data_IF_657782543314
#
_entry.id   IF_657782543314
#
_cell.length_a   1.000
_cell.length_b   1.000
_cell.length_c   1.000
_cell.angle_alpha   90.00
_cell.angle_beta   90.00
_cell.angle_gamma   90.00
#
_symmetry.space_group_name_H-M   'P 1'
#
loop_
_entity.id
_entity.type
_entity.pdbx_description
1 polymer ?
#
# COMPACT_ATOMS: atom_id res chain seq x y z
N UNK A 1 -31.88 7.55 2.31
CA UNK A 1 -30.94 7.53 3.17
C UNK A 1 -31.00 6.10 3.86
N UNK A 2 -31.28 5.18 3.70
CA UNK A 2 -31.16 3.76 4.04
C UNK A 2 -30.24 3.30 3.52
N UNK A 3 -29.46 3.66 1.97
CA UNK A 3 -28.44 2.81 0.97
C UNK A 3 -26.57 3.48 1.73
N UNK A 4 -27.02 4.64 1.89
CA UNK A 4 -26.08 5.96 2.24
C UNK A 4 -25.28 4.96 3.75
N UNK A 5 -26.00 4.78 4.46
CA UNK A 5 -25.66 3.92 6.10
C UNK A 5 -25.03 3.24 5.14
N UNK A 6 -26.17 1.85 4.85
CA UNK A 6 -24.69 0.56 4.18
C UNK A 6 -23.62 1.19 3.63
N UNK A 7 -23.46 2.00 2.83
CA UNK A 7 -22.64 2.47 2.06
C UNK A 7 -21.24 2.96 3.13
N UNK A 8 -21.52 3.61 4.44
CA UNK A 8 -20.81 3.75 5.57
C UNK A 8 -20.29 2.84 6.75
N UNK A 9 -21.16 1.53 6.42
CA UNK A 9 -20.91 0.89 7.18
C UNK A 9 -19.68 -0.41 6.53
N UNK A 10 -20.05 -0.56 5.27
CA UNK A 10 -19.43 -1.43 4.77
C UNK A 10 -17.47 -0.99 4.57
N UNK A 11 -18.16 0.73 4.27
CA UNK A 11 -16.65 1.35 3.95
C UNK A 11 -15.97 1.34 5.33
N UNK A 12 -16.97 1.04 6.75
CA UNK A 12 -16.04 1.29 7.95
C UNK A 12 -15.44 -0.41 8.14
N UNK A 13 -16.62 -1.37 7.81
CA UNK A 13 -15.71 -2.38 7.71
C UNK A 13 -14.73 -3.43 6.59
N UNK A 14 -14.91 -2.33 5.70
CA UNK A 14 -13.42 -2.37 4.88
C UNK A 14 -12.27 -2.19 5.80
N UNK A 15 -12.60 -0.94 6.19
CA UNK A 15 -11.04 -0.34 7.12
C UNK A 15 -10.57 -1.19 8.10
N UNK A 16 -11.80 -1.86 8.92
CA UNK A 16 -11.38 -3.05 10.11
C UNK A 16 -9.98 -3.85 9.01
N UNK A 17 -10.77 -4.62 7.86
CA UNK A 17 -10.23 -5.81 7.62
C UNK A 17 -8.60 -5.64 7.15
N UNK A 18 -8.55 -3.48 6.60
CA UNK A 18 -6.52 -3.58 6.16
C UNK A 18 -6.24 -3.02 7.75
N UNK A 19 -6.73 -2.79 9.10
CA UNK A 19 -5.96 -2.82 10.27
C UNK A 19 -5.63 -3.71 10.79
N UNK A 20 -6.19 -5.15 9.96
CA UNK A 20 -6.66 -6.62 10.93
C UNK A 20 -4.68 -7.34 10.65
N UNK A 21 -3.95 -6.81 9.67
CA UNK A 21 -2.62 -7.06 8.90
C UNK A 21 -2.14 -5.82 10.39
N UNK A 22 -1.55 -6.87 10.69
CA UNK A 22 -0.36 -6.27 11.90
C UNK A 22 0.24 -4.86 11.14
N UNK A 23 -0.05 -3.27 11.88
CA UNK A 23 0.42 -2.26 11.02
C UNK A 23 1.49 -2.00 10.70
N UNK A 24 2.42 -2.60 11.06
CA UNK A 24 4.41 -2.76 11.44
C UNK A 24 4.72 -3.31 10.40
N UNK A 25 3.66 -4.04 9.55
CA UNK A 25 4.29 -4.85 8.02
C UNK A 25 3.76 -3.60 6.57
N UNK A 26 4.98 -3.63 5.97
CA UNK A 26 4.69 -2.81 4.91
C UNK A 26 3.21 -3.18 4.09
N UNK A 27 2.95 -4.57 4.19
CA UNK A 27 1.64 -4.33 3.70
C UNK A 27 0.27 -3.59 4.58
N UNK A 28 -0.08 -3.57 5.29
CA UNK A 28 -0.74 -2.81 6.05
C UNK A 28 -0.43 -1.78 5.98
N UNK A 29 1.10 -0.97 5.87
CA UNK A 29 0.90 0.52 5.62
C UNK A 29 0.40 1.22 4.32
N UNK A 30 1.13 -0.21 3.49
CA UNK A 30 0.82 0.71 2.09
C UNK A 30 -0.97 0.69 1.62
N UNK A 31 -1.64 -1.04 1.88
CA UNK A 31 -2.49 -0.65 2.15
C UNK A 31 -3.51 0.18 3.05
N UNK A 32 -3.82 0.94 4.42
CA UNK A 32 -4.01 1.92 4.62
C UNK A 32 -3.97 3.19 4.22
N UNK A 33 -2.53 3.44 3.57
CA UNK A 33 -2.11 4.73 3.37
C UNK A 33 -3.17 4.56 1.96
N UNK A 34 -3.12 3.64 0.91
CA UNK A 34 -3.51 3.78 -0.46
C UNK A 34 -4.90 4.02 -0.12
N UNK A 35 -5.88 2.96 0.80
CA UNK A 35 -7.13 3.17 0.49
C UNK A 35 -7.45 4.72 1.24
N UNK A 36 -6.59 5.42 2.26
CA UNK A 36 -7.27 6.52 2.63
C UNK A 36 -6.84 7.99 1.90
N UNK A 37 -5.27 7.52 1.29
CA UNK A 37 -5.09 8.64 -0.16
C UNK A 37 -6.48 8.71 -1.09
N UNK A 38 -7.06 7.53 -1.39
CA UNK A 38 -7.67 7.16 -2.26
C UNK A 38 -9.06 8.29 -2.28
N UNK A 39 -9.45 7.40 -0.69
CA UNK A 39 -10.50 8.78 -0.64
C UNK A 39 -10.15 10.32 -0.44
N UNK A 40 -9.48 10.80 -0.07
CA UNK A 40 -8.56 11.89 -0.15
C UNK A 40 -8.70 12.86 -1.48
N UNK A 41 -8.24 12.01 -1.95
CA UNK A 41 -7.83 12.27 -3.47
C UNK A 41 -8.83 12.39 -4.54
N UNK A 42 -10.15 11.06 -4.04
CA UNK A 42 -11.49 11.53 -4.78
C UNK A 42 -12.54 12.84 -4.00
N UNK A 43 -11.51 12.91 -3.36
CA UNK A 43 -12.99 14.42 -2.72
C UNK A 43 -12.29 15.81 -3.28
N UNK A 44 -11.22 15.69 -3.58
CA UNK A 44 -10.53 16.57 -4.08
C UNK A 44 -10.44 16.68 -5.62
N UNK A 45 -10.29 15.49 -6.37
CA UNK A 45 -9.79 15.72 -7.97
C UNK A 45 -10.97 14.77 -8.70
N UNK A 46 -11.99 13.82 -7.93
CA UNK A 46 -12.37 12.78 -8.66
C UNK A 46 -11.86 11.03 -8.97
N UNK A 47 -11.85 10.69 -9.87
CA UNK A 47 -11.46 9.40 -9.87
C UNK A 47 -9.60 9.19 -10.20
N UNK A 48 -9.15 10.42 -10.87
CA UNK A 48 -8.05 10.49 -11.54
C UNK A 48 -7.47 11.04 -9.81
N UNK A 49 -7.70 11.85 -9.26
CA UNK A 49 -7.23 12.39 -7.74
C UNK A 49 -6.98 11.10 -6.97
N UNK A 50 -8.16 10.27 -6.97
CA UNK A 50 -8.32 9.16 -6.06
C UNK A 50 -7.12 8.30 -6.43
N UNK A 51 -7.07 8.16 -7.49
CA UNK A 51 -5.79 7.31 -8.38
C UNK A 51 -4.52 7.66 -8.08
N UNK A 52 -4.65 8.90 -7.80
CA UNK A 52 -2.59 9.85 -7.22
C UNK A 52 -3.14 10.05 -6.14
N UNK A 53 -3.86 9.70 -5.46
CA UNK A 53 -3.77 9.98 -3.72
C UNK A 53 -3.99 8.09 -3.04
N UNK A 54 -4.21 7.29 -3.79
CA UNK A 54 -4.16 5.93 -3.53
C UNK A 54 -2.46 6.16 -3.70
N UNK A 55 -2.01 6.05 -5.25
CA UNK A 55 -0.68 6.14 -5.13
C UNK A 55 0.46 6.74 -4.38
N UNK A 56 0.43 8.29 -3.80
CA UNK A 56 1.12 8.96 -3.04
C UNK A 56 0.65 8.00 -1.41
N UNK A 57 -0.57 7.90 -0.80
CA UNK A 57 -0.69 7.19 -0.06
C UNK A 57 -0.17 5.86 0.30
N UNK A 58 -0.21 4.72 -0.43
CA UNK A 58 0.22 3.84 -0.79
C UNK A 58 2.13 3.97 -0.52
N UNK A 59 2.42 4.65 -1.61
CA UNK A 59 3.87 4.61 -1.37
C UNK A 59 4.58 5.26 -0.07
N UNK A 60 3.90 6.08 0.66
CA UNK A 60 4.14 6.45 1.89
C UNK A 60 3.95 5.68 3.24
N UNK A 61 2.66 4.87 2.92
CA UNK A 61 2.07 3.94 3.80
C UNK A 61 3.25 2.93 3.99
N UNK A 62 3.64 2.35 2.59
CA UNK A 62 4.58 1.31 2.91
C UNK A 62 5.91 1.84 2.64
N UNK A 63 6.12 2.92 2.43
CA UNK A 63 7.89 3.47 2.87
C UNK A 63 8.03 3.37 4.44
N UNK A 64 7.08 3.88 5.48
CA UNK A 64 6.61 4.15 6.93
C UNK A 64 7.06 2.50 7.75
N UNK A 65 6.46 1.71 7.10
CA UNK A 65 6.47 0.41 7.32
C UNK A 65 7.09 -0.66 7.25
N UNK A 66 8.32 0.10 5.92
CA UNK A 66 9.29 -0.75 5.51
C UNK A 66 10.91 -0.81 6.40
N UNK A 67 11.15 -1.82 6.81
CA UNK A 67 12.34 -1.60 7.27
C UNK A 67 13.39 -1.25 6.43
N UNK A 68 14.60 -0.20 7.21
CA UNK A 68 15.88 0.03 6.71
C UNK A 68 16.45 -0.54 5.57
N UNK A 69 16.30 0.32 4.65
CA UNK A 69 17.32 -0.19 3.30
C UNK A 69 16.07 -1.06 2.04
N UNK A 70 14.78 -1.17 2.54
CA UNK A 70 14.01 -1.28 1.37
C UNK A 70 12.75 -0.33 1.64
N UNK A 71 13.02 1.09 1.88
CA UNK A 71 11.86 1.63 1.50
C UNK A 71 11.55 2.06 0.21
N UNK A 72 12.36 2.50 -0.30
CA UNK A 72 12.04 2.39 -1.87
C UNK A 72 11.18 1.41 -2.65
N UNK A 73 11.75 0.14 -1.94
CA UNK A 73 11.12 -0.51 -2.91
C UNK A 73 9.28 -0.68 -2.55
N UNK A 74 9.38 -0.90 -1.30
CA UNK A 74 8.26 -0.68 -0.55
C UNK A 74 7.08 0.01 -1.06
N UNK A 75 7.69 1.86 -1.08
CA UNK A 75 7.00 2.86 -1.81
C UNK A 75 7.09 2.45 -2.63
N UNK A 76 7.91 2.08 -3.57
CA UNK A 76 7.65 1.92 -5.19
C UNK A 76 6.00 1.13 -5.30
N UNK A 77 6.49 -0.22 -4.71
CA UNK A 77 4.99 -1.39 -4.92
C UNK A 77 4.00 -1.55 -4.52
N UNK A 78 3.99 -0.35 -2.89
CA UNK A 78 2.75 0.02 -2.66
C UNK A 78 2.02 1.10 -3.06
N UNK A 79 3.25 1.80 -3.84
CA UNK A 79 2.47 3.22 -4.55
C UNK A 79 1.73 2.88 -5.89
N UNK A 80 2.35 2.23 -6.41
CA UNK A 80 2.06 1.40 -7.85
C UNK A 80 1.04 0.38 -7.43
N UNK A 81 0.62 -0.41 -6.38
CA UNK A 81 -0.32 -1.58 -6.38
C UNK A 81 -1.34 -0.56 -6.10
N UNK A 82 -1.46 0.54 -5.24
CA UNK A 82 -2.27 0.85 -4.65
C UNK A 82 -3.29 2.17 -6.04
N UNK A 83 -1.78 2.87 -6.51
CA UNK A 83 -2.52 3.27 -8.02
C UNK A 83 -3.59 2.78 -8.86
N UNK A 84 -2.80 1.55 -9.01
CA UNK A 84 -3.36 0.40 -10.41
C UNK A 84 -4.73 0.09 -9.55
N UNK A 85 -4.52 -0.55 -8.43
CA UNK A 85 -5.94 -0.88 -7.66
C UNK A 85 -6.86 -0.06 -7.80
N UNK A 86 -7.12 1.12 -7.55
CA UNK A 86 -7.61 2.01 -7.32
C UNK A 86 -8.34 2.16 -8.67
N UNK A 87 -7.88 2.42 -9.88
CA UNK A 87 -8.56 2.55 -11.16
C UNK A 87 -8.89 1.22 -12.09
N UNK A 88 -8.57 0.24 -11.45
CA UNK A 88 -9.53 -1.21 -11.68
C UNK A 88 -10.50 -1.54 -10.92
N UNK A 89 -10.02 -0.64 -9.34
CA UNK A 89 -11.73 -1.01 -8.41
C UNK A 89 -12.89 -0.03 -9.14
N UNK A 90 -12.08 1.28 -9.15
CA UNK A 90 -12.94 2.20 -10.04
C UNK A 90 -13.81 1.26 -10.84
N UNK A 91 -13.25 0.93 -11.93
CA UNK A 91 -13.81 0.36 -12.81
C UNK A 91 -15.08 -0.72 -12.88
N UNK A 92 -14.93 -1.29 -11.65
CA UNK A 92 -15.95 -2.52 -11.22
C UNK A 92 -17.04 -1.77 -10.25
N UNK A 93 -16.43 -0.89 -9.32
CA UNK A 93 -17.34 -0.50 -8.41
C UNK A 93 -17.48 0.82 -7.85
N UNK A 94 -16.88 1.68 -9.23
CA UNK A 94 -17.42 3.14 -8.73
C UNK A 94 -15.84 3.31 -7.90
N UNK A 95 -15.99 4.78 -7.06
CA UNK A 95 -15.54 5.22 -5.66
C UNK A 95 -15.45 4.12 -4.50
N UNK A 96 -16.17 3.09 -4.64
CA UNK A 96 -16.27 2.12 -3.31
C UNK A 96 -14.99 0.94 -3.63
N UNK A 97 -15.11 0.47 -4.96
CA UNK A 97 -14.74 -0.12 -5.75
C UNK A 97 -13.26 0.23 -5.33
N UNK A 98 -12.78 1.39 -5.91
CA UNK A 98 -11.48 2.00 -6.01
C UNK A 98 -10.76 2.33 -4.52
N UNK A 99 -11.45 2.35 -3.29
CA UNK A 99 -10.82 2.12 -1.96
C UNK A 99 -10.57 0.53 -1.65
N UNK A 100 -11.41 0.00 -2.10
CA UNK A 100 -10.61 -1.57 -1.70
C UNK A 100 -9.85 -2.06 -2.37
N UNK A 101 -9.82 -1.63 -3.94
CA UNK A 101 -9.02 -1.49 -5.10
C UNK A 101 -7.54 -1.27 -4.61
N UNK A 102 -7.44 0.36 -4.14
CA UNK A 102 -6.47 0.60 -3.34
C UNK A 102 -5.78 0.18 -2.39
N UNK A 103 -6.58 -0.18 -1.64
CA UNK A 103 -6.01 -1.03 -0.09
C UNK A 103 -5.74 -2.06 -0.18
N UNK A 104 -6.39 -3.16 -1.04
CA UNK A 104 -5.45 -4.67 -1.60
C UNK A 104 -4.38 -4.01 -2.65
N UNK A 105 -4.36 -3.67 -3.29
CA UNK A 105 -3.18 -3.50 -4.14
C UNK A 105 -2.46 -2.79 -3.66
N UNK A 106 -2.47 -1.94 -2.90
CA UNK A 106 -1.05 -1.50 -1.40
C UNK A 106 -0.44 -1.56 -0.81
N UNK A 107 -1.57 -2.97 -0.15
CA UNK A 107 -0.87 -4.59 0.69
C UNK A 107 -0.27 -5.00 -0.13
N UNK A 108 -0.93 -5.67 -1.37
CA UNK A 108 -0.10 -6.38 -2.49
C UNK A 108 0.94 -6.10 -2.34
N UNK A 109 1.43 -5.03 -3.13
CA UNK A 109 2.51 -3.98 -4.01
C UNK A 109 3.64 -4.03 -2.69
N UNK A 110 3.15 -3.35 -1.23
CA UNK A 110 3.95 -3.06 -0.33
C UNK A 110 4.69 -4.61 0.13
N UNK A 111 4.28 -5.47 0.05
CA UNK A 111 4.59 -6.81 0.52
C UNK A 111 5.83 -7.03 -0.90
N UNK A 112 5.09 -7.33 -1.93
CA UNK A 112 5.94 -7.62 -3.06
C UNK A 112 7.01 -6.66 -2.83
N UNK A 113 7.16 -5.20 -3.28
CA UNK A 113 8.43 -4.12 -3.39
C UNK A 113 9.29 -4.66 -1.80
N UNK A 114 8.62 -5.20 -0.98
CA UNK A 114 9.59 -5.65 0.47
C UNK A 114 10.12 -6.68 0.54
N UNK A 115 9.45 -8.01 -0.23
CA UNK A 115 10.06 -9.06 -0.66
C UNK A 115 11.31 -8.37 -1.47
N UNK A 116 11.27 -8.04 -2.55
CA UNK A 116 12.18 -7.75 -3.51
C UNK A 116 13.56 -7.44 -2.78
N UNK A 117 13.16 -6.08 -2.03
CA UNK A 117 14.48 -5.71 -0.96
C UNK A 117 14.79 -6.25 -0.62
N UNK A 118 14.17 -7.85 0.11
CA UNK A 118 15.23 -8.76 0.51
C UNK A 118 15.96 -9.10 -0.02
N UNK A 119 15.93 -9.38 -1.39
CA UNK A 119 17.35 -10.29 -2.29
C UNK A 119 18.12 -9.35 -2.58
N UNK A 120 17.53 -8.30 -2.58
CA UNK A 120 19.31 -7.25 -2.92
C UNK A 120 20.12 -7.12 -1.54
N UNK A 121 19.93 -7.50 -0.35
CA UNK A 121 20.10 -7.26 0.69
C UNK A 121 21.20 -8.65 0.91
N UNK A 122 20.56 -9.95 0.53
CA UNK A 122 21.38 -11.07 0.76
C UNK A 122 22.55 -11.10 -0.12
N UNK A 123 22.33 -10.43 -1.03
CA UNK A 123 23.81 -10.29 -1.99
C UNK A 123 24.91 -9.09 -1.62
N UNK A 124 24.45 -8.35 -0.79
CA UNK A 124 25.36 -7.81 -0.02
C UNK A 124 26.23 -8.03 1.30
N UNK A 125 25.83 -8.59 2.42
CA UNK A 125 25.91 -9.51 3.82
C UNK A 125 26.58 -10.62 3.12
N UNK A 126 27.03 -10.87 2.09
CA UNK A 126 27.70 -12.30 2.19
C UNK A 126 29.45 -11.78 1.93
N UNK A 127 29.85 -10.04 1.42
CA UNK A 127 30.71 -9.98 1.06
C UNK A 127 31.54 -9.21 2.66
N UNK A 128 30.90 -8.63 3.38
CA UNK A 128 31.16 -8.04 4.72
C UNK A 128 31.67 -9.30 6.32
N UNK A 129 31.29 -10.42 5.60
CA UNK A 129 31.28 -11.51 6.69
C UNK A 129 32.94 -12.22 6.35
N UNK A 130 33.93 -11.82 5.25
CA UNK A 130 35.11 -12.52 4.58
C UNK A 130 35.75 -11.91 5.02
N UNK A 131 35.98 -10.30 5.28
CA UNK A 131 36.92 -9.72 5.60
C UNK A 131 37.51 -10.14 7.20
N UNK A 132 36.71 -10.63 8.47
CA UNK A 132 36.95 -11.01 9.65
C UNK A 132 37.67 -11.95 9.93
N UNK A 133 37.66 -13.46 8.88
CA UNK A 133 38.21 -14.50 9.17
C UNK A 133 39.53 -14.36 9.07
N UNK A 134 40.42 -13.56 8.43
CA UNK A 134 41.86 -13.51 8.51
C UNK A 134 42.78 -13.41 9.65
N UNK A 135 42.36 -13.05 10.86
CA UNK A 135 43.40 -12.53 11.64
C UNK A 135 43.37 -13.82 12.70
#
# INVERSE_FOLDING_TARGET
MRKSLLVIAFGLLGAQAACAGDSTTPAGGGGVGGALGNVVGNAIGGSTGAAIGAGLGGAAGGAMTAKDGRKTEAALGGGLGAAGGSVIGNKLGGSTGATIGAGLGGAAGGAVGNNLGKDNDSGHRGKKHRKHKHR
#
